data_IF_227933530913
#
_entry.id   IF_227933530913
#
_cell.length_a   1.000
_cell.length_b   1.000
_cell.length_c   1.000
_cell.angle_alpha   90.00
_cell.angle_beta   90.00
_cell.angle_gamma   90.00
#
_symmetry.space_group_name_H-M   'P 1'
#
loop_
_entity.id
_entity.type
_entity.pdbx_description
1 polymer ?
#
# COMPACT_ATOMS: atom_id res chain seq x y z
N UNK A 1 -15.22 9.50 -0.03
CA UNK A 1 -14.99 8.26 0.52
C UNK A 1 -13.71 7.71 -0.10
N UNK A 2 -12.53 8.26 0.61
CA UNK A 2 -11.41 8.19 -0.02
C UNK A 2 -10.47 7.00 0.36
N UNK A 3 -9.63 6.42 -0.35
CA UNK A 3 -8.56 5.04 -0.17
C UNK A 3 -7.42 5.36 -0.16
N UNK A 4 -6.93 4.29 -0.16
CA UNK A 4 -5.38 4.44 0.10
C UNK A 4 -5.06 2.42 0.15
N UNK A 5 -4.35 2.82 -0.93
CA UNK A 5 -3.79 1.13 -1.74
C UNK A 5 -2.79 1.12 -1.80
N UNK A 6 -2.36 0.06 -1.43
CA UNK A 6 -0.72 -0.44 -1.24
C UNK A 6 -0.75 -1.64 -2.72
N UNK A 7 0.05 -1.31 -3.34
CA UNK A 7 0.23 -2.25 -4.75
C UNK A 7 1.51 -2.99 -4.37
N UNK A 8 1.51 -4.42 -4.98
CA UNK A 8 2.76 -5.12 -4.72
C UNK A 8 3.29 -5.14 -6.20
N UNK A 9 4.60 -4.56 -6.67
CA UNK A 9 5.15 -4.53 -7.94
C UNK A 9 4.97 -6.33 -8.63
N UNK A 10 4.76 -6.27 -9.94
CA UNK A 10 4.41 -7.67 -10.71
C UNK A 10 5.48 -8.55 -10.46
N UNK A 11 6.82 -8.40 -10.35
CA UNK A 11 7.69 -9.46 -10.57
C UNK A 11 8.27 -9.93 -9.15
N UNK A 12 7.57 -9.49 -8.08
CA UNK A 12 7.40 -10.10 -6.24
C UNK A 12 6.14 -10.83 -5.97
N UNK A 13 4.99 -11.09 -7.01
CA UNK A 13 4.22 -11.34 -7.03
C UNK A 13 4.45 -13.06 -6.63
N UNK A 14 5.30 -13.66 -6.87
CA UNK A 14 5.11 -15.18 -6.95
C UNK A 14 6.06 -15.64 -5.52
N UNK A 15 6.87 -14.66 -4.64
CA UNK A 15 7.39 -14.79 -3.66
C UNK A 15 6.60 -14.18 -2.71
N UNK A 16 5.59 -12.95 -2.95
CA UNK A 16 4.84 -12.32 -1.84
C UNK A 16 4.05 -13.28 -1.09
N UNK A 17 4.24 -13.68 0.16
CA UNK A 17 3.60 -13.69 1.27
C UNK A 17 2.16 -13.12 1.73
N UNK A 18 1.13 -13.19 0.89
CA UNK A 18 0.04 -12.64 0.84
C UNK A 18 -0.88 -12.84 2.37
N UNK A 19 -0.31 -13.96 2.80
CA UNK A 19 -1.11 -14.32 4.64
C UNK A 19 -0.33 -13.51 5.34
N UNK A 20 1.16 -13.14 5.15
CA UNK A 20 1.77 -12.53 6.27
C UNK A 20 1.55 -11.08 6.34
N UNK A 21 0.92 -10.91 5.47
CA UNK A 21 0.76 -9.34 4.77
C UNK A 21 -0.66 -8.90 5.52
N UNK A 22 -1.41 -9.83 4.92
CA UNK A 22 -2.77 -9.66 5.68
C UNK A 22 -2.58 -9.88 7.07
N UNK A 23 -1.94 -10.53 8.27
CA UNK A 23 -1.53 -10.76 9.35
C UNK A 23 -0.84 -9.03 9.95
N UNK A 24 -0.48 -9.05 9.11
CA UNK A 24 0.27 -7.55 9.66
C UNK A 24 -0.97 -6.72 9.74
N UNK A 25 -1.65 -6.07 8.51
CA UNK A 25 -3.16 -4.79 8.56
C UNK A 25 -3.90 -5.33 9.34
N UNK A 26 -4.17 -6.95 9.33
CA UNK A 26 -5.31 -7.00 10.71
C UNK A 26 -4.15 -7.08 11.85
N UNK A 27 -3.47 -7.06 12.75
CA UNK A 27 -3.38 -6.69 13.54
C UNK A 27 -3.29 -5.38 14.39
N UNK A 28 -3.53 -4.04 13.23
CA UNK A 28 -4.17 -2.68 13.43
C UNK A 28 -5.56 -2.93 13.15
N UNK A 29 -6.29 -3.72 13.14
CA UNK A 29 -8.12 -3.70 12.84
C UNK A 29 -8.31 -3.41 11.45
N UNK A 30 -7.08 -3.30 11.08
CA UNK A 30 -7.52 -3.77 9.37
C UNK A 30 -7.86 -4.38 8.13
N UNK A 31 -8.54 -4.06 7.33
CA UNK A 31 -9.21 -5.25 6.58
C UNK A 31 -9.01 -4.70 5.10
N UNK A 32 -8.45 -4.95 4.32
CA UNK A 32 -8.44 -4.52 2.71
C UNK A 32 -9.69 -5.27 1.55
N UNK A 33 -9.85 -4.67 0.87
CA UNK A 33 -10.56 -5.21 -0.71
C UNK A 33 -9.05 -5.60 -1.17
N UNK A 34 -9.35 -6.96 -1.77
CA UNK A 34 -8.13 -7.47 -2.68
C UNK A 34 -8.20 -7.03 -4.10
N UNK A 35 -7.81 -6.50 -4.88
CA UNK A 35 -8.19 -6.70 -6.24
C UNK A 35 -6.88 -7.32 -6.99
N UNK A 36 -7.34 -7.96 -7.72
CA UNK A 36 -5.86 -8.54 -8.89
C UNK A 36 -6.25 -8.46 -10.91
N UNK A 37 -5.31 -7.70 -10.89
CA UNK A 37 -5.64 -7.44 -12.84
C UNK A 37 -4.61 -7.61 -13.25
N UNK A 38 -4.77 -7.62 -14.87
CA UNK A 38 -3.62 -8.14 -15.77
C UNK A 38 -3.89 -6.69 -16.27
N UNK A 39 -2.82 -5.67 -16.48
CA UNK A 39 -2.25 -4.96 -17.83
C UNK A 39 -0.86 -5.08 -18.14
N UNK A 40 -1.62 -5.12 -19.74
CA UNK A 40 -0.32 -5.01 -20.69
C UNK A 40 0.66 -6.34 -20.21
N UNK A 41 -0.34 -7.65 -19.79
CA UNK A 41 1.15 -9.30 -19.74
C UNK A 41 1.34 -9.03 -18.31
N UNK A 42 1.14 -7.82 -16.93
CA UNK A 42 1.61 -8.22 -16.00
C UNK A 42 0.35 -8.22 -15.13
N UNK A 43 0.47 -9.21 -14.03
CA UNK A 43 -0.43 -9.01 -13.01
C UNK A 43 -0.23 -8.31 -11.95
N UNK A 44 -0.98 -7.23 -11.69
CA UNK A 44 -0.95 -6.63 -10.29
C UNK A 44 -1.73 -7.50 -9.14
N UNK A 45 -1.25 -6.86 -8.11
CA UNK A 45 -2.12 -7.33 -6.84
C UNK A 45 -2.37 -5.63 -5.82
N UNK A 46 -3.68 -5.15 -5.42
CA UNK A 46 -3.62 -4.17 -4.80
C UNK A 46 -4.47 -4.83 -3.66
N UNK A 47 -4.09 -3.54 -2.23
CA UNK A 47 -4.61 -4.01 -1.09
C UNK A 47 -5.44 -2.62 -1.09
N UNK A 48 -6.87 -2.13 -1.35
CA UNK A 48 -7.52 -1.29 -0.83
C UNK A 48 -8.27 -1.05 0.45
N UNK A 49 -7.80 0.08 1.10
CA UNK A 49 -8.47 0.60 2.07
C UNK A 49 -9.50 1.87 2.29
N UNK A 50 -10.65 1.34 2.16
CA UNK A 50 -11.44 2.52 2.22
C UNK A 50 -11.72 3.20 3.81
N UNK A 51 -11.63 4.51 3.96
CA UNK A 51 -11.96 5.17 4.79
C UNK A 51 -12.10 6.43 4.27
N UNK A 52 -12.97 6.83 5.64
CA UNK A 52 -13.21 8.47 5.92
C UNK A 52 -12.06 9.46 6.77
N UNK A 53 -10.90 8.91 7.27
CA UNK A 53 -9.89 9.34 7.65
C UNK A 53 -8.68 8.74 7.25
N UNK A 54 -7.90 9.02 6.37
CA UNK A 54 -6.92 8.56 5.40
C UNK A 54 -5.83 9.19 6.32
N UNK A 55 -5.80 10.15 7.13
CA UNK A 55 -4.30 10.41 7.87
C UNK A 55 -4.16 9.30 9.27
N UNK A 56 -5.63 9.17 9.74
CA UNK A 56 -5.50 8.00 10.31
C UNK A 56 -4.85 6.63 10.26
N UNK A 57 -5.98 5.86 9.33
CA UNK A 57 -5.37 5.19 8.48
C UNK A 57 -4.21 4.76 7.90
N UNK A 58 -3.52 5.92 7.24
CA UNK A 58 -1.62 5.78 6.76
C UNK A 58 -0.75 5.52 7.68
N UNK A 59 -1.47 6.26 9.09
CA UNK A 59 -0.28 5.83 10.56
C UNK A 59 -0.57 4.71 10.81
N UNK A 60 -1.65 3.76 11.23
CA UNK A 60 -1.80 2.75 11.10
C UNK A 60 -1.50 2.01 10.40
N UNK A 61 -1.45 1.76 9.11
CA UNK A 61 -0.52 1.21 7.92
C UNK A 61 1.02 0.97 7.97
N UNK A 62 1.01 2.58 8.34
CA UNK A 62 2.76 2.48 8.80
C UNK A 62 3.48 1.96 9.46
N UNK A 63 2.91 2.00 10.87
CA UNK A 63 3.24 1.42 11.98
C UNK A 63 3.35 -0.54 11.67
N UNK A 64 1.97 -0.85 10.76
CA UNK A 64 2.14 -2.66 10.62
C UNK A 64 3.38 -3.04 9.79
N UNK A 65 3.45 -2.19 8.78
CA UNK A 65 4.31 -2.40 7.35
C UNK A 65 5.42 -1.61 7.66
N UNK A 66 5.46 -0.49 7.18
CA UNK A 66 7.06 0.61 7.06
C UNK A 66 7.79 0.65 8.17
N UNK A 67 7.50 0.65 9.71
CA UNK A 67 7.86 1.25 10.91
C UNK A 67 8.34 -0.32 11.13
N UNK A 68 7.38 -1.07 10.98
CA UNK A 68 7.73 -2.38 11.62
C UNK A 68 9.25 -3.33 11.32
N UNK A 69 9.49 -3.44 12.60
CA UNK A 69 11.27 -3.69 12.56
C UNK A 69 11.57 -4.91 11.55
N UNK A 70 10.94 -5.47 11.12
CA UNK A 70 11.21 -7.21 10.33
C UNK A 70 10.44 -7.14 9.39
N UNK A 71 9.28 -6.63 9.01
CA UNK A 71 8.51 -6.88 8.00
C UNK A 71 8.59 -5.53 7.06
N UNK A 72 9.24 -4.41 7.76
CA UNK A 72 9.54 -3.29 6.71
C UNK A 72 10.07 -3.54 5.79
N UNK A 73 11.04 -4.54 5.94
CA UNK A 73 12.36 -5.08 5.07
C UNK A 73 11.88 -5.81 4.18
N UNK A 74 10.72 -6.02 4.01
CA UNK A 74 9.83 -7.34 3.16
C UNK A 74 9.22 -6.31 2.45
N UNK A 75 8.05 -5.30 2.76
CA UNK A 75 7.40 -4.57 1.82
C UNK A 75 7.70 -3.77 1.56
N UNK A 76 8.49 -2.97 2.22
CA UNK A 76 9.01 -1.43 1.68
C UNK A 76 9.75 -1.72 0.08
N UNK A 77 10.49 -2.33 -0.39
CA UNK A 77 11.67 -2.77 -1.88
C UNK A 77 10.28 -3.23 -2.76
N UNK A 78 9.40 -3.67 -2.71
CA UNK A 78 8.63 -4.24 -3.26
C UNK A 78 6.97 -3.34 -3.57
N UNK A 79 6.28 -2.59 -2.63
CA UNK A 79 4.91 -1.68 -2.84
C UNK A 79 5.36 -0.46 -3.14
N UNK A 80 4.00 0.00 -3.66
CA UNK A 80 3.85 1.63 -3.91
C UNK A 80 2.63 1.69 -2.82
N UNK A 81 2.51 2.90 -2.21
CA UNK A 81 1.38 3.27 -1.33
C UNK A 81 0.62 4.45 -1.83
N UNK A 82 -0.54 4.62 -2.71
CA UNK A 82 -1.15 6.01 -2.89
C UNK A 82 -2.34 6.51 -1.86
N UNK A 83 -2.41 7.17 -1.87
CA UNK A 83 -3.97 8.20 -0.95
C UNK A 83 -4.84 8.21 -2.68
N UNK A 84 -6.00 8.06 -2.62
CA UNK A 84 -7.00 9.01 -3.31
C UNK A 84 -7.25 10.49 -2.91
N UNK A 85 -6.98 11.94 -3.90
CA UNK A 85 -6.88 12.65 -3.71
C UNK A 85 -7.70 13.70 -4.79
N UNK A 86 -9.32 13.88 -5.09
CA UNK A 86 -9.76 14.53 -6.28
C UNK A 86 -8.89 16.34 -5.91
N UNK A 87 -8.55 16.59 -4.83
CA UNK A 87 -7.81 17.60 -4.91
C UNK A 87 -6.72 18.01 -5.31
N UNK A 88 -5.94 16.47 -5.15
CA UNK A 88 -4.29 16.81 -6.20
C UNK A 88 -4.43 16.85 -7.54
N UNK A 89 -3.46 17.47 -8.15
CA UNK A 89 -3.31 17.85 -9.48
C UNK A 89 -3.36 16.02 -10.42
N UNK A 90 -2.98 15.45 -9.91
CA UNK A 90 -3.00 13.81 -9.86
C UNK A 90 -3.87 12.61 -9.89
N UNK A 91 -4.82 13.35 -9.02
CA UNK A 91 -5.68 12.82 -8.21
C UNK A 91 -5.83 11.81 -7.14
N UNK A 92 -4.13 12.14 -7.01
CA UNK A 92 -3.77 10.93 -5.84
C UNK A 92 -2.22 11.51 -5.03
N UNK A 93 -2.00 11.24 -4.07
CA UNK A 93 -0.69 11.40 -2.91
C UNK A 93 0.13 10.17 -3.24
N UNK A 94 1.49 10.06 -3.44
CA UNK A 94 2.26 8.98 -3.49
C UNK A 94 2.52 8.67 -1.66
N UNK A 95 2.39 7.74 -0.84
CA UNK A 95 2.62 7.77 0.58
C UNK A 95 3.77 6.99 0.62
N UNK A 96 4.56 6.15 -0.20
CA UNK A 96 5.27 5.43 -0.15
C UNK A 96 5.79 4.57 -1.25
N UNK A 97 7.00 4.44 -1.78
CA UNK A 97 7.32 4.12 -2.85
C UNK A 97 8.53 3.03 -2.75
N UNK A 98 8.92 2.31 -3.88
CA UNK A 98 9.90 0.74 -3.66
C UNK A 98 11.12 1.66 -4.09
N UNK A 99 10.99 2.85 -5.07
CA UNK A 99 12.33 2.94 -5.48
C UNK A 99 11.98 4.56 -4.49
N UNK A 100 13.66 4.51 -4.05
CA UNK A 100 14.07 5.53 -2.75
C UNK A 100 14.38 7.10 -3.27
N UNK A 101 14.40 6.85 -4.56
CA UNK A 101 14.68 8.69 -5.50
C UNK A 101 13.83 9.08 -5.43
N UNK A 102 12.20 8.34 -5.69
CA UNK A 102 10.64 9.51 -5.58
C UNK A 102 10.78 9.63 -4.95
N UNK A 103 9.96 10.90 -5.29
CA UNK A 103 9.20 12.12 -4.11
C UNK A 103 7.80 10.98 -3.43
N UNK A 104 8.26 11.38 -2.24
CA UNK A 104 6.77 11.09 -1.77
C UNK A 104 5.96 12.41 -0.80
N UNK A 105 4.90 12.42 -0.87
CA UNK A 105 4.16 12.96 -0.25
C UNK A 105 3.57 13.05 0.86
N UNK A 106 3.25 13.70 1.75
CA UNK A 106 2.71 13.88 3.22
C UNK A 106 1.33 14.28 3.67
N UNK A 107 0.91 13.16 3.87
CA UNK A 107 -1.21 13.07 4.50
C UNK A 107 -1.20 14.40 5.88
#
# INVERSE_FOLDING_TARGET
>A
MQSISIQIQPEFLAEFDRAAFLTQVRSVGRSPEIDEFTEKGKTYLSFNFFTEFPKKLWQDLQQALYQHAEYSKIISPISTAVCEDESHPEGYLILHHFDKTEKVDQL
#
